data_IF_133815456593
#
_entry.id   IF_133815456593
#
_cell.length_a   1.000
_cell.length_b   1.000
_cell.length_c   1.000
_cell.angle_alpha   90.00
_cell.angle_beta   90.00
_cell.angle_gamma   90.00
#
_symmetry.space_group_name_H-M   'P 1'
#
loop_
_entity.id
_entity.type
_entity.pdbx_description
1 polymer ?
#
# COMPACT_ATOMS: atom_id res chain seq x y z
N UNK A 1 22.96 20.85 39.69
CA UNK A 1 22.45 21.13 37.72
C UNK A 1 21.69 19.56 37.32
N UNK A 2 20.50 19.43 37.11
CA UNK A 2 20.27 18.34 36.05
C UNK A 2 20.45 18.56 34.29
N UNK A 3 21.00 17.50 33.92
CA UNK A 3 21.05 17.62 32.82
C UNK A 3 19.56 17.37 31.97
N UNK A 4 19.16 18.44 31.85
CA UNK A 4 17.91 17.83 30.70
C UNK A 4 18.05 17.83 29.22
N UNK A 5 17.72 16.24 29.26
CA UNK A 5 18.22 15.87 27.74
C UNK A 5 16.72 16.06 26.85
N UNK A 6 17.18 17.01 26.36
CA UNK A 6 16.34 17.41 25.06
C UNK A 6 16.63 16.61 24.52
N UNK A 7 16.33 15.81 24.03
CA UNK A 7 15.50 14.53 22.89
C UNK A 7 14.53 15.43 21.64
N UNK A 8 15.47 15.53 20.63
CA UNK A 8 15.01 16.44 19.53
C UNK A 8 13.43 15.59 19.03
N UNK A 9 12.60 16.07 18.76
CA UNK A 9 11.10 15.73 18.25
C UNK A 9 11.69 15.66 16.74
N UNK A 10 12.11 16.34 16.23
CA UNK A 10 12.92 16.97 14.95
C UNK A 10 13.75 15.17 14.39
N UNK A 11 14.53 14.48 15.07
CA UNK A 11 15.02 12.85 15.19
C UNK A 11 14.25 11.61 14.95
N UNK A 12 13.28 11.88 15.54
CA UNK A 12 11.95 10.97 14.99
C UNK A 12 11.26 11.24 14.33
N UNK A 13 10.84 12.30 13.67
CA UNK A 13 10.56 12.41 12.53
C UNK A 13 11.14 11.61 11.25
N UNK A 14 12.51 12.41 11.17
CA UNK A 14 13.26 11.79 10.15
C UNK A 14 13.97 10.57 10.40
N UNK A 15 13.71 9.73 11.73
CA UNK A 15 13.99 8.17 11.48
C UNK A 15 12.73 7.35 10.92
N UNK A 16 11.56 8.04 11.49
CA UNK A 16 10.30 7.26 10.99
C UNK A 16 10.27 7.33 9.47
N UNK A 17 10.29 8.32 8.56
CA UNK A 17 10.39 8.68 7.33
C UNK A 17 11.57 7.44 6.66
N UNK A 18 12.77 7.61 7.35
CA UNK A 18 13.40 6.58 6.55
C UNK A 18 13.19 4.98 6.79
N UNK A 19 12.69 4.52 7.97
CA UNK A 19 12.02 3.11 8.40
C UNK A 19 10.73 3.00 6.96
N UNK A 20 10.02 3.55 6.60
CA UNK A 20 8.72 3.83 5.75
C UNK A 20 9.36 3.72 4.58
N UNK A 21 10.42 4.60 4.10
CA UNK A 21 11.33 3.85 3.14
C UNK A 21 11.82 2.97 2.76
N UNK A 22 12.18 2.47 4.00
CA UNK A 22 12.87 1.29 3.86
C UNK A 22 11.69 0.02 3.84
N UNK A 23 10.89 0.37 4.36
CA UNK A 23 9.51 -0.79 4.41
C UNK A 23 9.10 -0.79 2.64
N UNK A 24 9.29 0.12 2.41
CA UNK A 24 8.72 0.27 0.76
C UNK A 24 9.77 -0.59 -0.53
N UNK A 25 10.69 -0.10 -0.13
CA UNK A 25 12.28 -1.02 -0.64
C UNK A 25 11.75 -2.43 -0.84
N UNK A 26 12.23 -3.04 0.67
CA UNK A 26 11.85 -4.18 0.81
C UNK A 26 10.50 -5.09 0.35
N UNK A 27 9.39 -4.31 0.42
CA UNK A 27 8.00 -4.69 -0.46
C UNK A 27 8.39 -4.77 -1.94
N UNK A 28 8.72 -3.89 -2.64
CA UNK A 28 9.21 -3.67 -4.11
C UNK A 28 9.87 -5.20 -4.46
N UNK A 29 10.74 -5.30 -3.66
CA UNK A 29 12.25 -5.78 -3.40
C UNK A 29 11.25 -7.74 -3.54
N UNK A 30 10.72 -7.63 -2.55
CA UNK A 30 10.10 -8.91 -1.96
C UNK A 30 9.35 -9.82 -2.89
N UNK A 31 8.57 -8.96 -3.80
CA UNK A 31 7.65 -9.13 -4.61
C UNK A 31 8.38 -9.47 -5.82
N UNK A 32 8.99 -8.73 -6.10
CA UNK A 32 10.25 -8.52 -7.10
C UNK A 32 10.92 -10.52 -7.34
N UNK A 33 11.10 -10.82 -6.18
CA UNK A 33 11.65 -12.20 -5.70
C UNK A 33 10.90 -12.88 -6.05
N UNK A 34 9.80 -13.03 -5.48
CA UNK A 34 8.94 -14.17 -5.84
C UNK A 34 8.32 -14.49 -7.18
N UNK A 35 8.15 -13.16 -7.96
CA UNK A 35 7.78 -13.46 -9.21
C UNK A 35 9.17 -13.71 -10.27
N UNK A 36 10.51 -13.63 -9.74
CA UNK A 36 11.88 -14.26 -10.29
C UNK A 36 11.36 -16.06 -10.22
N UNK A 37 11.60 -15.76 -8.79
CA UNK A 37 11.42 -17.68 -8.56
C UNK A 37 10.10 -18.28 -9.19
N UNK A 38 8.69 -17.76 -8.92
CA UNK A 38 7.93 -18.01 -9.46
C UNK A 38 8.07 -18.63 -10.60
N UNK A 39 8.94 -17.92 -11.70
CA UNK A 39 9.04 -17.88 -13.38
C UNK A 39 9.90 -19.05 -13.53
N UNK A 40 11.15 -19.38 -12.39
CA UNK A 40 11.61 -20.25 -12.29
C UNK A 40 11.48 -21.47 -12.14
N UNK A 41 9.85 -21.36 -11.34
CA UNK A 41 9.41 -22.77 -11.02
C UNK A 41 10.10 -23.21 -9.53
N UNK A 42 10.70 -22.62 -8.41
CA UNK A 42 11.41 -22.86 -7.67
C UNK A 42 10.34 -22.13 -6.35
N UNK A 43 10.52 -22.86 -5.41
CA UNK A 43 9.86 -22.44 -3.81
C UNK A 43 9.84 -20.86 -3.03
N UNK A 44 8.75 -20.36 -2.66
CA UNK A 44 8.62 -19.14 -2.62
C UNK A 44 7.42 -18.76 -1.37
N UNK A 45 7.14 -19.84 -0.90
CA UNK A 45 6.26 -19.81 0.36
C UNK A 45 6.72 -18.64 1.70
N UNK A 46 8.27 -19.05 1.68
CA UNK A 46 8.36 -17.88 3.57
C UNK A 46 8.72 -16.67 2.51
N UNK A 47 8.77 -16.30 1.37
CA UNK A 47 9.12 -15.05 0.81
C UNK A 47 7.50 -14.71 0.64
N UNK A 48 6.51 -14.84 0.67
CA UNK A 48 5.29 -14.45 0.28
C UNK A 48 4.54 -14.03 1.69
N UNK A 49 4.88 -14.77 3.01
CA UNK A 49 4.48 -14.71 4.37
C UNK A 49 5.91 -13.58 4.94
N UNK A 50 6.93 -13.24 4.64
CA UNK A 50 7.27 -12.31 4.26
C UNK A 50 6.88 -10.79 4.01
N UNK A 51 6.40 -10.56 2.81
CA UNK A 51 5.36 -9.93 2.10
C UNK A 51 4.33 -9.57 2.78
N UNK A 52 4.07 -10.59 3.23
CA UNK A 52 2.33 -10.26 3.96
C UNK A 52 2.92 -9.52 5.32
N UNK A 53 3.65 -10.32 5.67
CA UNK A 53 4.17 -9.33 6.95
C UNK A 53 4.65 -7.51 6.49
N UNK A 54 5.36 -7.08 5.73
CA UNK A 54 5.72 -6.04 5.46
C UNK A 54 4.72 -5.15 4.75
N UNK A 55 3.85 -5.78 3.97
CA UNK A 55 2.56 -4.89 3.65
C UNK A 55 1.79 -4.88 4.67
N UNK A 56 1.59 -5.79 5.87
CA UNK A 56 1.22 -5.31 7.01
C UNK A 56 2.13 -4.45 8.13
N UNK A 57 3.03 -4.03 7.94
CA UNK A 57 3.80 -3.14 8.76
C UNK A 57 3.46 -1.90 8.38
N UNK A 58 3.69 -1.45 6.83
CA UNK A 58 3.24 -0.64 5.79
C UNK A 58 2.23 -0.27 6.42
N UNK A 59 0.85 -0.70 6.47
CA UNK A 59 -0.37 -0.60 6.59
C UNK A 59 -0.46 -0.44 7.83
N UNK A 60 -0.07 -0.68 8.87
CA UNK A 60 0.19 0.12 10.23
C UNK A 60 0.41 1.35 10.52
N UNK A 61 1.70 1.33 9.55
CA UNK A 61 2.16 2.82 9.65
C UNK A 61 1.16 4.04 8.92
N UNK A 62 0.67 3.46 8.09
CA UNK A 62 -0.20 4.47 7.03
C UNK A 62 -1.47 4.43 7.17
N UNK A 63 -1.78 3.64 8.06
CA UNK A 63 -3.34 3.57 8.53
C UNK A 63 -4.04 4.76 8.60
N UNK A 64 -5.49 5.27 8.17
CA UNK A 64 -6.51 6.12 8.51
C UNK A 64 -7.43 5.51 9.85
N UNK A 65 -7.74 6.76 10.57
CA UNK A 65 -9.22 6.49 11.23
C UNK A 65 -10.67 6.25 10.22
N UNK A 66 -10.15 6.60 9.23
CA UNK A 66 -11.44 6.08 7.66
C UNK A 66 -11.69 5.38 7.69
N UNK A 67 -12.78 4.64 8.27
CA UNK A 67 -13.66 3.46 7.40
C UNK A 67 -15.14 3.39 6.55
N UNK A 68 -14.57 2.78 5.06
CA UNK A 68 -15.44 2.88 4.49
C UNK A 68 -16.38 1.28 3.85
N UNK A 69 -17.53 1.17 4.71
CA UNK A 69 -18.45 -0.05 4.69
C UNK A 69 -18.95 -0.86 3.09
N UNK A 70 -18.42 -1.38 3.30
CA UNK A 70 -18.41 -2.56 1.60
C UNK A 70 -16.97 -2.64 0.93
N UNK A 71 -16.41 -1.97 1.24
CA UNK A 71 -15.06 -1.38 0.53
C UNK A 71 -14.12 -2.66 0.41
N UNK A 72 -14.27 -3.47 1.29
CA UNK A 72 -13.17 -4.80 1.19
C UNK A 72 -13.96 -5.55 0.66
N UNK A 73 -15.14 -5.96 0.26
CA UNK A 73 -15.90 -6.59 -0.45
C UNK A 73 -16.29 -6.46 -2.21
N UNK A 74 -16.19 -5.14 -1.89
CA UNK A 74 -15.91 -4.68 -3.35
C UNK A 74 -14.60 -5.10 -4.09
N UNK A 75 -13.39 -4.49 -3.34
CA UNK A 75 -11.82 -4.98 -3.74
C UNK A 75 -11.53 -6.19 -3.91
N UNK A 76 -12.12 -6.86 -2.49
CA UNK A 76 -11.82 -8.84 -2.91
C UNK A 76 -12.61 -9.42 -4.60
N UNK A 77 -14.00 -8.53 -4.92
CA UNK A 77 -14.00 -8.99 -6.23
C UNK A 77 -13.81 -8.34 -7.80
N UNK A 78 -12.73 -7.32 -7.00
CA UNK A 78 -12.08 -6.57 -8.10
C UNK A 78 -10.78 -7.26 -8.53
N UNK A 79 -10.00 -7.33 -7.32
CA UNK A 79 -8.82 -7.37 -7.39
C UNK A 79 -8.43 -9.10 -7.21
N UNK A 80 -7.67 -9.36 -8.79
CA UNK A 80 -7.28 -10.83 -9.03
C UNK A 80 -5.48 -11.01 -9.65
N UNK A 81 -4.81 -9.50 -9.74
CA UNK A 81 -3.23 -9.97 -9.92
C UNK A 81 -2.60 -9.77 -8.39
N UNK A 82 -1.96 -11.04 -8.24
CA UNK A 82 -0.99 -10.91 -6.85
C UNK A 82 0.09 -9.44 -7.03
N UNK A 83 0.35 -9.22 -5.85
CA UNK A 83 1.73 -8.23 -5.90
C UNK A 83 3.20 -9.10 -6.65
N UNK A 84 2.93 -10.00 -7.03
CA UNK A 84 4.48 -10.26 -7.56
C UNK A 84 4.01 -11.25 -8.44
N UNK A 85 2.75 -10.73 -9.04
CA UNK A 85 2.65 -11.08 -10.30
C UNK A 85 2.65 -9.72 -11.55
N UNK A 86 2.79 -8.64 -11.01
CA UNK A 86 3.27 -7.14 -11.80
C UNK A 86 4.91 -7.60 -12.34
N UNK A 87 4.60 -7.63 -13.25
CA UNK A 87 6.35 -8.21 -13.95
C UNK A 87 6.92 -6.35 -14.12
N UNK A 88 6.09 -5.63 -14.20
CA UNK A 88 6.61 -4.10 -14.61
C UNK A 88 7.41 -3.41 -12.69
N UNK A 89 8.38 -4.04 -12.59
CA UNK A 89 9.25 -3.69 -11.14
C UNK A 89 9.10 -1.76 -11.22
N UNK A 90 9.14 -0.96 -12.00
CA UNK A 90 8.98 0.28 -12.13
C UNK A 90 7.82 0.72 -11.55
N UNK A 91 6.88 0.24 -12.65
CA UNK A 91 5.64 0.34 -12.21
C UNK A 91 4.95 0.11 -10.74
N UNK A 92 5.47 -1.12 -10.13
CA UNK A 92 5.66 -1.64 -8.90
C UNK A 92 6.08 -0.76 -7.90
N UNK A 93 7.26 -0.10 -7.71
CA UNK A 93 8.41 0.73 -7.21
C UNK A 93 7.79 2.35 -7.10
N UNK A 94 7.35 2.59 -8.53
CA UNK A 94 6.47 3.91 -8.37
C UNK A 94 5.21 3.89 -7.65
N UNK A 95 4.19 2.81 -7.51
CA UNK A 95 3.21 2.94 -6.95
C UNK A 95 3.09 2.98 -5.39
N UNK A 96 4.28 2.09 -4.82
CA UNK A 96 4.55 1.98 -3.71
C UNK A 96 5.10 3.05 -3.11
N UNK A 97 5.77 3.94 -3.81
CA UNK A 97 6.45 5.19 -3.50
C UNK A 97 5.38 6.38 -3.31
N UNK A 98 4.54 6.16 -4.39
CA UNK A 98 3.58 7.25 -3.70
C UNK A 98 2.57 6.77 -3.06
N UNK A 99 2.42 5.67 -2.55
CA UNK A 99 1.45 5.39 -1.57
C UNK A 99 2.07 5.95 -0.37
N UNK A 100 3.36 5.64 -0.11
CA UNK A 100 4.42 6.10 0.93
C UNK A 100 3.77 7.88 1.09
N UNK A 101 4.12 8.43 -0.03
CA UNK A 101 4.04 10.01 -0.14
C UNK A 101 2.65 10.62 0.36
N UNK A 102 1.68 10.09 -0.07
CA UNK A 102 0.49 10.08 0.43
C UNK A 102 0.25 10.19 1.57
N UNK A 103 0.42 8.97 2.06
CA UNK A 103 0.65 8.54 3.64
C UNK A 103 1.30 9.75 4.74
N UNK A 104 2.24 9.86 3.94
CA UNK A 104 2.48 10.82 4.72
C UNK A 104 2.23 12.27 4.48
N UNK A 105 1.86 12.58 3.61
CA UNK A 105 0.76 13.63 2.83
C UNK A 105 -0.84 13.93 3.99
N UNK A 106 -0.86 12.69 4.43
CA UNK A 106 -1.97 12.34 4.97
C UNK A 106 -2.25 12.61 6.58
N UNK A 107 -0.97 12.21 6.95
CA UNK A 107 -0.33 12.22 8.39
C UNK A 107 0.09 13.88 8.71
N UNK A 108 0.64 14.32 7.84
CA UNK A 108 0.84 15.39 8.03
C UNK A 108 -0.64 16.71 8.06
N UNK A 109 -2.04 16.33 7.92
CA UNK A 109 -3.11 16.61 7.62
C UNK A 109 -2.91 17.81 6.25
N UNK A 110 -2.17 17.38 4.86
CA UNK A 110 -2.19 18.41 4.07
C UNK A 110 -3.14 17.45 3.18
N UNK A 111 -4.48 18.06 2.43
CA UNK A 111 -5.32 17.93 1.55
C UNK A 111 -4.53 17.90 0.47
N UNK A 112 -4.62 17.16 -0.37
CA UNK A 112 -3.95 17.06 -1.51
C UNK A 112 -4.90 15.73 -2.73
N UNK A 113 -5.84 16.61 -3.42
CA UNK A 113 -6.92 15.86 -3.82
C UNK A 113 -5.84 15.50 -5.32
N UNK A 114 -4.83 15.93 -5.83
CA UNK A 114 -4.29 15.92 -6.97
C UNK A 114 -3.44 14.39 -7.21
N UNK A 115 -2.29 14.65 -6.01
CA UNK A 115 -1.70 13.60 -5.32
C UNK A 115 -2.47 11.71 -5.40
N UNK A 116 -3.72 12.18 -5.03
CA UNK A 116 -4.58 11.20 -4.36
C UNK A 116 -5.33 10.65 -5.07
N UNK A 117 -5.79 11.78 -6.24
CA UNK A 117 -6.27 10.90 -7.55
C UNK A 117 -5.15 10.81 -8.81
N UNK A 118 -3.97 10.72 -8.22
CA UNK A 118 -2.84 10.40 -9.28
C UNK A 118 -2.37 8.83 -8.50
N UNK A 119 -2.46 8.79 -7.42
CA UNK A 119 -2.04 7.35 -6.84
C UNK A 119 -3.38 6.23 -6.68
N UNK A 120 -4.71 6.75 -6.85
CA UNK A 120 -5.84 6.27 -7.50
C UNK A 120 -6.07 5.34 -8.68
N UNK A 121 -5.42 6.01 -9.47
CA UNK A 121 -5.34 6.13 -11.42
C UNK A 121 -4.43 4.78 -11.44
N UNK A 122 -3.11 4.98 -10.99
CA UNK A 122 -1.69 4.40 -10.83
C UNK A 122 -2.03 3.39 -9.94
N UNK A 123 -2.80 3.15 -9.10
CA UNK A 123 -3.35 1.70 -8.29
C UNK A 123 -4.33 0.57 -9.42
N UNK A 124 -5.55 1.69 -9.42
CA UNK A 124 -6.26 0.96 -10.65
C UNK A 124 -5.53 0.39 -11.91
N UNK A 125 -4.83 1.33 -12.48
CA UNK A 125 -3.76 0.19 -13.61
C UNK A 125 -2.77 -0.25 -13.12
N UNK A 126 -2.37 -0.57 -12.27
CA UNK A 126 -1.60 -1.35 -11.78
C UNK A 126 -2.09 -2.98 -11.16
N UNK A 127 -3.40 -2.75 -10.90
CA UNK A 127 -3.99 -4.10 -10.67
C UNK A 127 -4.97 -4.10 -11.81
N UNK A 128 -5.05 -3.32 -12.87
CA UNK A 128 -5.62 -3.15 -14.14
C UNK A 128 -7.81 -3.87 -13.32
N UNK A 129 -7.53 -2.46 -13.07
CA UNK A 129 -9.13 -2.86 -12.08
C UNK A 129 -10.04 -1.98 -12.82
N UNK A 130 -11.21 -3.01 -13.14
CA UNK A 130 -12.41 -2.58 -13.96
C UNK A 130 -13.04 -1.82 -13.12
N UNK A 131 -13.25 -0.07 -13.02
CA UNK A 131 -13.74 0.69 -12.32
C UNK A 131 -15.43 0.76 -12.85
N UNK A 132 -15.68 0.14 -13.89
CA UNK A 132 -16.88 0.32 -14.52
C UNK A 132 -17.98 -0.11 -13.44
N UNK A 133 -17.48 -1.50 -12.61
CA UNK A 133 -17.65 -2.13 -11.64
C UNK A 133 -17.84 -1.58 -10.29
N UNK A 134 -16.80 -0.82 -10.03
CA UNK A 134 -16.55 -0.46 -8.70
C UNK A 134 -17.20 0.72 -8.67
N UNK A 135 -18.09 0.59 -7.46
CA UNK A 135 -19.48 1.50 -7.21
C UNK A 135 -18.68 2.30 -5.92
N UNK A 136 -17.46 1.56 -5.13
CA UNK A 136 -17.58 2.31 -3.77
C UNK A 136 -16.07 3.22 -4.15
N UNK A 137 -15.53 2.38 -4.88
CA UNK A 137 -13.97 2.84 -5.71
C UNK A 137 -14.48 4.61 -6.72
N UNK A 138 -15.30 4.17 -7.19
CA UNK A 138 -15.98 5.81 -7.89
C UNK A 138 -16.02 6.91 -6.84
N UNK A 139 -16.58 6.57 -5.69
CA UNK A 139 -17.12 7.45 -4.99
C UNK A 139 -16.24 8.14 -4.11
N UNK A 140 -14.58 7.42 -4.14
CA UNK A 140 -13.57 8.02 -3.34
C UNK A 140 -12.43 8.37 -4.27
N UNK A 141 -12.57 7.96 -5.62
CA UNK A 141 -12.37 8.95 -6.98
C UNK A 141 -12.92 10.16 -6.95
N UNK A 142 -14.06 10.37 -6.95
CA UNK A 142 -14.85 11.65 -7.00
C UNK A 142 -14.94 12.48 -5.78
N UNK A 143 -14.85 11.77 -4.75
CA UNK A 143 -14.19 12.71 -3.19
C UNK A 143 -13.07 13.50 -3.54
N UNK A 144 -12.64 13.12 -4.15
CA UNK A 144 -10.66 13.13 -4.17
C UNK A 144 -10.38 13.37 -2.48
N UNK A 145 -10.72 12.60 -1.68
CA UNK A 145 -10.16 12.80 -0.32
C UNK A 145 -9.14 11.77 -0.20
N UNK A 146 -8.06 12.48 0.33
CA UNK A 146 -6.53 11.62 0.71
C UNK A 146 -6.40 10.14 1.24
N UNK A 147 -7.08 10.86 2.22
CA UNK A 147 -7.89 10.04 3.61
C UNK A 147 -8.24 8.31 2.95
N UNK A 148 -9.60 8.80 2.57
CA UNK A 148 -10.59 7.60 1.27
C UNK A 148 -9.71 6.92 0.54
N UNK A 149 -8.74 8.02 0.01
CA UNK A 149 -7.72 6.76 -1.18
C UNK A 149 -6.87 6.22 -0.40
N UNK A 150 -6.07 6.84 0.22
CA UNK A 150 -5.16 5.66 0.88
C UNK A 150 -5.82 4.43 1.69
N UNK A 151 -6.80 4.68 2.35
CA UNK A 151 -7.48 3.57 2.76
C UNK A 151 -8.17 2.20 1.92
N UNK A 152 -8.47 2.58 0.99
CA UNK A 152 -8.50 2.25 -0.39
C UNK A 152 -7.48 1.39 -0.87
N UNK A 153 -6.52 1.86 -1.50
CA UNK A 153 -5.08 1.34 -1.81
C UNK A 153 -4.23 0.76 -0.74
N UNK A 154 -4.18 1.18 0.40
CA UNK A 154 -3.66 0.22 1.55
C UNK A 154 -4.60 -1.17 1.98
N UNK A 155 -5.82 -1.18 1.81
CA UNK A 155 -6.66 -2.12 1.65
C UNK A 155 -6.44 -3.01 0.39
N UNK A 156 -6.43 -2.23 -0.88
CA UNK A 156 -6.08 -2.97 -1.96
C UNK A 156 -4.53 -3.85 -1.96
N UNK A 157 -3.64 -3.35 -1.26
CA UNK A 157 -2.14 -3.82 -0.99
C UNK A 157 -2.40 -5.36 -0.38
N UNK A 158 -3.32 -5.27 1.00
CA UNK A 158 -3.63 -6.82 2.02
C UNK A 158 -4.26 -7.36 1.08
N UNK A 159 -5.36 -7.45 0.46
CA UNK A 159 -5.85 -8.18 -0.48
C UNK A 159 -5.18 -9.15 -1.67
N UNK A 160 -4.19 -7.82 -2.33
CA UNK A 160 -3.21 -8.33 -3.64
C UNK A 160 -2.02 -9.20 -2.88
N UNK A 161 -1.61 -9.25 -2.23
CA UNK A 161 -0.70 -10.13 -1.24
C UNK A 161 -1.49 -11.88 -0.56
N UNK A 162 -2.74 -11.60 -0.52
CA UNK A 162 -3.97 -12.94 -0.24
C UNK A 162 -4.39 -12.83 1.42
N UNK A 163 -4.89 -11.45 1.80
CA UNK A 163 -5.54 -12.07 3.37
C UNK A 163 -6.37 -10.93 3.52
N UNK A 164 -8.08 -10.79 3.49
CA UNK A 164 -8.88 -10.91 4.16
C UNK A 164 -9.83 -12.39 3.80
N UNK A 165 -9.39 -13.12 4.31
CA UNK A 165 -9.82 -14.74 4.19
C UNK A 165 -10.84 -15.31 4.58
N UNK A 166 -11.98 -15.82 4.31
CA UNK A 166 -11.65 -17.48 4.29
C UNK A 166 -11.68 -17.92 2.72
N UNK A 167 -10.82 -18.86 2.34
CA UNK A 167 -10.01 -19.08 2.21
C UNK A 167 -8.57 -20.03 1.64
N UNK A 168 -7.32 -19.71 1.85
CA UNK A 168 -6.16 -20.83 0.86
C UNK A 168 -7.01 -20.84 -0.40
N UNK A 169 -5.58 -20.36 -0.94
CA UNK A 169 -5.30 -20.52 -2.12
C UNK A 169 -3.78 -19.91 -2.39
#
# INVERSE_FOLDING_TARGET
MSDVISYSFEDSISTESSYIDALAEDIVRTASVIGILKSIGEGYDELVQLLKFLISELVMELHTTSYVEGLAGELCEVIKTRLWDIEDEFKLYTLINNVVTLGLTVREGINDPQLAREVFEEFADTFSLDLSKCAIMKKILDSGDPALTLQAVLLGLVISVGGLSNDGG
#
